data_IF_955064804931
#
_entry.id   IF_955064804931
#
_cell.length_a   1.000
_cell.length_b   1.000
_cell.length_c   1.000
_cell.angle_alpha   90.00
_cell.angle_beta   90.00
_cell.angle_gamma   90.00
#
_symmetry.space_group_name_H-M   'P 1'
#
loop_
_entity.id
_entity.type
_entity.pdbx_description
1 polymer ?
2 non-polymer ?
3 non-polymer ?
4 water ?
#
# COMPACT_ATOMS: atom_id res chain seq x y z
N UNK A 1 51.14 42.05 9.20
CA UNK A 1 49.74 41.67 9.48
C UNK A 1 48.95 41.25 8.22
N UNK A 2 49.37 41.74 7.05
CA UNK A 2 48.71 41.44 5.77
C UNK A 2 48.52 39.95 5.41
N UNK A 3 49.30 39.08 6.03
CA UNK A 3 49.17 37.64 5.79
C UNK A 3 47.98 37.09 6.58
N UNK A 4 47.85 37.53 7.83
CA UNK A 4 46.75 37.14 8.70
C UNK A 4 45.45 37.81 8.27
N UNK A 5 45.53 39.00 7.67
CA UNK A 5 44.34 39.69 7.18
C UNK A 5 43.85 38.80 6.04
N UNK A 6 44.80 38.30 5.27
CA UNK A 6 44.54 37.42 4.14
C UNK A 6 43.83 36.16 4.63
N UNK A 7 44.55 35.36 5.42
CA UNK A 7 44.03 34.12 5.95
C UNK A 7 42.66 34.32 6.62
N UNK A 8 42.50 35.37 7.42
CA UNK A 8 41.23 35.62 8.10
C UNK A 8 40.10 35.84 7.10
N UNK A 9 40.37 36.64 6.08
CA UNK A 9 39.34 36.91 5.09
C UNK A 9 38.93 35.64 4.36
N UNK A 10 39.89 34.75 4.14
CA UNK A 10 39.63 33.49 3.45
C UNK A 10 38.69 32.59 4.21
N UNK A 11 38.81 32.61 5.53
CA UNK A 11 37.96 31.79 6.36
C UNK A 11 36.56 32.35 6.40
N UNK A 12 36.43 33.67 6.28
CA UNK A 12 35.12 34.30 6.31
C UNK A 12 34.35 33.93 5.06
N UNK A 13 35.02 34.04 3.93
CA UNK A 13 34.43 33.68 2.66
C UNK A 13 34.07 32.20 2.75
N UNK A 14 34.93 31.44 3.44
CA UNK A 14 34.78 30.00 3.61
C UNK A 14 33.62 29.53 4.48
N UNK A 15 33.39 30.18 5.63
CA UNK A 15 32.26 29.81 6.47
C UNK A 15 31.05 30.34 5.72
N UNK A 16 31.24 31.46 5.04
CA UNK A 16 30.19 32.05 4.24
C UNK A 16 29.04 32.60 5.04
N UNK A 17 27.89 32.67 4.39
CA UNK A 17 26.67 33.18 5.00
C UNK A 17 25.54 32.19 4.70
N UNK A 18 24.31 32.61 5.00
CA UNK A 18 23.13 31.80 4.78
C UNK A 18 22.98 31.37 3.36
N UNK A 19 23.55 32.14 2.47
CA UNK A 19 23.45 31.84 1.07
C UNK A 19 24.66 31.12 0.48
N UNK A 20 25.82 31.24 1.12
CA UNK A 20 27.01 30.62 0.55
C UNK A 20 27.99 30.10 1.58
N UNK A 21 28.85 29.20 1.13
CA UNK A 21 29.88 28.63 1.99
C UNK A 21 29.33 27.48 2.79
N UNK A 22 30.02 27.17 3.87
CA UNK A 22 29.61 26.10 4.75
C UNK A 22 28.28 26.43 5.42
N UNK A 23 28.11 27.69 5.80
CA UNK A 23 26.88 28.13 6.44
C UNK A 23 25.70 28.01 5.47
N UNK A 24 25.95 28.17 4.18
CA UNK A 24 24.89 28.07 3.21
C UNK A 24 24.50 26.62 2.97
N UNK A 25 25.48 25.73 2.92
CA UNK A 25 25.19 24.32 2.69
C UNK A 25 24.43 23.69 3.85
N UNK A 26 24.73 24.11 5.08
CA UNK A 26 24.08 23.57 6.28
C UNK A 26 22.64 24.09 6.44
N UNK A 27 22.42 25.33 6.00
CA UNK A 27 21.10 25.97 6.05
C UNK A 27 20.16 25.20 5.13
N UNK A 28 20.68 24.81 3.98
CA UNK A 28 19.91 24.05 3.00
C UNK A 28 19.64 22.68 3.59
N UNK A 29 20.64 22.08 4.24
CA UNK A 29 20.45 20.76 4.83
C UNK A 29 19.34 20.77 5.89
N UNK A 30 19.27 21.82 6.70
CA UNK A 30 18.23 21.89 7.73
C UNK A 30 16.88 22.25 7.17
N UNK A 31 16.87 22.90 6.02
CA UNK A 31 15.63 23.29 5.40
C UNK A 31 14.95 22.04 4.85
N UNK A 32 15.75 21.19 4.23
CA UNK A 32 15.27 19.94 3.64
C UNK A 32 14.78 18.95 4.70
N UNK A 33 15.55 18.84 5.77
CA UNK A 33 15.23 17.93 6.86
C UNK A 33 13.93 18.28 7.55
N UNK A 34 13.81 19.54 7.96
CA UNK A 34 12.63 20.04 8.66
C UNK A 34 11.43 20.20 7.75
N UNK A 35 11.59 21.02 6.71
CA UNK A 35 10.53 21.28 5.76
C UNK A 35 10.06 22.73 5.79
N UNK A 36 9.41 23.15 4.71
CA UNK A 36 8.90 24.51 4.55
C UNK A 36 7.45 24.65 5.01
N UNK A 37 6.68 23.63 4.67
CA UNK A 37 5.28 23.61 4.97
C UNK A 37 4.93 22.19 5.30
N UNK A 38 4.66 21.92 6.58
CA UNK A 38 4.30 20.57 7.02
C UNK A 38 3.02 19.99 6.39
N UNK A 39 2.03 20.83 6.12
CA UNK A 39 0.80 20.35 5.49
C UNK A 39 1.01 20.56 4.00
N UNK A 40 2.26 20.45 3.57
CA UNK A 40 2.59 20.66 2.18
C UNK A 40 2.45 19.38 1.41
N UNK A 41 2.39 19.53 0.10
CA UNK A 41 2.25 18.40 -0.80
C UNK A 41 3.52 17.54 -0.97
N UNK A 42 4.62 18.21 -1.30
CA UNK A 42 5.92 17.60 -1.57
C UNK A 42 6.74 17.11 -0.38
N UNK A 43 7.69 16.25 -0.70
CA UNK A 43 8.65 15.73 0.26
C UNK A 43 9.53 16.87 0.80
N UNK A 44 9.93 17.79 -0.09
CA UNK A 44 10.75 18.94 0.31
C UNK A 44 9.95 19.89 1.18
N UNK A 45 8.66 20.02 0.87
CA UNK A 45 7.82 20.93 1.64
C UNK A 45 7.63 20.43 3.05
N UNK A 46 7.32 19.14 3.17
CA UNK A 46 7.10 18.49 4.46
C UNK A 46 8.39 18.31 5.27
N UNK A 47 9.49 18.11 4.56
CA UNK A 47 10.76 17.90 5.20
C UNK A 47 10.96 16.41 5.19
N UNK A 48 12.22 15.99 5.20
CA UNK A 48 12.58 14.57 5.17
C UNK A 48 11.95 13.81 6.32
N UNK A 49 12.15 14.35 7.52
CA UNK A 49 11.66 13.76 8.76
C UNK A 49 10.16 13.46 8.77
N UNK A 50 9.37 14.46 8.39
CA UNK A 50 7.92 14.31 8.35
C UNK A 50 7.46 13.37 7.26
N UNK A 51 8.19 13.37 6.14
CA UNK A 51 7.89 12.45 5.06
C UNK A 51 8.12 10.98 5.49
N UNK A 52 9.23 10.71 6.17
CA UNK A 52 9.55 9.36 6.64
C UNK A 52 8.51 8.91 7.66
N UNK A 53 8.15 9.81 8.58
CA UNK A 53 7.14 9.48 9.59
C UNK A 53 5.78 9.18 8.93
N UNK A 54 5.45 9.90 7.86
CA UNK A 54 4.17 9.69 7.17
C UNK A 54 4.11 8.33 6.44
N UNK A 55 5.15 8.04 5.67
CA UNK A 55 5.26 6.79 4.95
C UNK A 55 5.11 5.67 5.98
N UNK A 56 5.72 5.89 7.14
CA UNK A 56 5.68 4.94 8.22
C UNK A 56 4.26 4.55 8.60
N UNK A 57 3.43 5.53 8.95
CA UNK A 57 2.07 5.24 9.38
C UNK A 57 1.23 4.71 8.25
N UNK A 58 1.50 5.17 7.04
CA UNK A 58 0.73 4.69 5.92
C UNK A 58 1.05 3.23 5.66
N UNK A 59 2.31 2.85 5.77
CA UNK A 59 2.65 1.47 5.55
C UNK A 59 1.92 0.65 6.59
N UNK A 60 2.03 1.09 7.84
CA UNK A 60 1.39 0.39 8.94
C UNK A 60 -0.11 0.16 8.65
N UNK A 61 -0.76 1.19 8.10
CA UNK A 61 -2.18 1.10 7.77
C UNK A 61 -2.50 0.10 6.69
N UNK A 62 -1.81 0.20 5.56
CA UNK A 62 -2.08 -0.72 4.47
C UNK A 62 -1.87 -2.14 4.94
N UNK A 63 -0.95 -2.30 5.88
CA UNK A 63 -0.64 -3.60 6.41
C UNK A 63 -1.81 -4.18 7.17
N UNK A 64 -2.51 -3.34 7.92
CA UNK A 64 -3.65 -3.79 8.71
C UNK A 64 -4.75 -4.25 7.80
N UNK A 65 -5.04 -3.47 6.76
CA UNK A 65 -6.08 -3.84 5.81
C UNK A 65 -5.71 -5.13 5.10
N UNK A 66 -4.42 -5.30 4.83
CA UNK A 66 -3.94 -6.49 4.15
C UNK A 66 -4.03 -7.71 5.06
N UNK A 67 -3.98 -7.52 6.37
CA UNK A 67 -4.09 -8.66 7.28
C UNK A 67 -5.53 -9.06 7.41
N UNK A 68 -6.40 -8.05 7.38
CA UNK A 68 -7.83 -8.24 7.48
C UNK A 68 -8.37 -8.93 6.20
N UNK A 69 -7.95 -8.43 5.05
CA UNK A 69 -8.40 -9.02 3.81
C UNK A 69 -7.93 -10.46 3.73
N UNK A 70 -6.68 -10.74 4.08
CA UNK A 70 -6.17 -12.12 4.00
C UNK A 70 -7.07 -13.06 4.77
N UNK A 71 -7.60 -12.57 5.88
CA UNK A 71 -8.49 -13.37 6.71
C UNK A 71 -9.83 -13.59 6.03
N UNK A 72 -10.32 -12.54 5.40
CA UNK A 72 -11.59 -12.62 4.70
C UNK A 72 -11.50 -13.59 3.56
N UNK A 73 -10.36 -13.62 2.89
CA UNK A 73 -10.28 -14.52 1.78
C UNK A 73 -10.14 -15.95 2.26
N UNK A 74 -9.56 -16.16 3.44
CA UNK A 74 -9.44 -17.52 3.98
C UNK A 74 -10.81 -18.06 4.30
N UNK A 75 -11.69 -17.21 4.79
CA UNK A 75 -13.00 -17.71 5.08
C UNK A 75 -13.70 -17.92 3.76
N UNK A 76 -13.38 -17.11 2.76
CA UNK A 76 -14.02 -17.27 1.47
C UNK A 76 -13.64 -18.58 0.81
N UNK A 77 -12.38 -18.96 0.94
CA UNK A 77 -11.94 -20.21 0.32
C UNK A 77 -12.61 -21.43 0.94
N UNK A 78 -12.87 -21.35 2.24
CA UNK A 78 -13.53 -22.43 2.94
C UNK A 78 -15.00 -22.47 2.57
N UNK A 79 -15.62 -21.32 2.37
CA UNK A 79 -17.03 -21.25 1.99
C UNK A 79 -17.20 -21.88 0.60
N UNK A 80 -16.30 -21.56 -0.31
CA UNK A 80 -16.35 -22.12 -1.67
C UNK A 80 -16.00 -23.60 -1.66
N UNK A 81 -15.10 -24.00 -0.76
CA UNK A 81 -14.72 -25.41 -0.69
C UNK A 81 -15.93 -26.20 -0.31
N UNK A 82 -16.65 -25.68 0.68
CA UNK A 82 -17.87 -26.29 1.19
C UNK A 82 -18.93 -26.45 0.07
N UNK A 83 -19.22 -25.37 -0.65
CA UNK A 83 -20.18 -25.42 -1.75
C UNK A 83 -19.75 -26.40 -2.85
N UNK A 84 -18.46 -26.45 -3.15
CA UNK A 84 -17.95 -27.37 -4.16
C UNK A 84 -18.09 -28.83 -3.71
N UNK A 85 -17.91 -29.11 -2.42
CA UNK A 85 -17.99 -30.47 -1.89
C UNK A 85 -19.39 -30.83 -1.51
N UNK A 86 -20.34 -29.95 -1.76
CA UNK A 86 -21.70 -30.24 -1.38
C UNK A 86 -22.39 -31.28 -2.27
N UNK A 87 -22.00 -31.38 -3.54
CA UNK A 87 -22.63 -32.36 -4.41
C UNK A 87 -24.03 -32.03 -4.93
N UNK A 88 -24.21 -30.76 -5.21
CA UNK A 88 -25.47 -30.27 -5.70
C UNK A 88 -25.73 -30.81 -7.07
N UNK A 89 -26.99 -30.83 -7.46
CA UNK A 89 -27.31 -31.36 -8.77
C UNK A 89 -27.80 -30.24 -9.64
N UNK A 90 -27.47 -30.34 -10.94
CA UNK A 90 -27.85 -29.34 -11.93
C UNK A 90 -29.21 -29.63 -12.53
N UNK A 91 -29.80 -28.59 -13.09
CA UNK A 91 -31.11 -28.66 -13.71
C UNK A 91 -31.29 -29.88 -14.60
N UNK A 92 -32.51 -30.44 -14.57
CA UNK A 92 -32.91 -31.59 -15.38
C UNK A 92 -33.33 -31.06 -16.76
N UNK A 93 -33.21 -31.86 -17.83
CA UNK A 93 -33.59 -31.40 -19.18
C UNK A 93 -34.96 -30.71 -19.24
N UNK A 94 -35.06 -29.66 -20.07
CA UNK A 94 -36.31 -28.94 -20.24
C UNK A 94 -36.83 -29.35 -21.60
N UNK A 95 -37.63 -30.42 -21.62
CA UNK A 95 -38.19 -30.95 -22.87
C UNK A 95 -39.62 -31.46 -22.76
N UNK A 96 -40.39 -30.85 -21.86
CA UNK A 96 -41.78 -31.23 -21.66
C UNK A 96 -42.00 -32.54 -20.93
N UNK A 97 -40.93 -33.17 -20.49
CA UNK A 97 -41.04 -34.44 -19.80
C UNK A 97 -40.67 -34.38 -18.32
N UNK A 98 -41.21 -35.33 -17.55
CA UNK A 98 -40.99 -35.44 -16.12
C UNK A 98 -39.80 -36.35 -15.88
N UNK A 99 -38.94 -35.96 -14.95
CA UNK A 99 -37.73 -36.70 -14.60
C UNK A 99 -37.63 -36.99 -13.10
N UNK A 100 -36.92 -38.07 -12.75
CA UNK A 100 -36.73 -38.45 -11.36
C UNK A 100 -35.23 -38.71 -11.21
N UNK A 101 -34.73 -38.81 -9.97
CA UNK A 101 -33.30 -39.02 -9.71
C UNK A 101 -32.88 -40.49 -9.50
N UNK A 102 -31.94 -40.95 -10.32
CA UNK A 102 -31.38 -42.31 -10.23
C UNK A 102 -29.89 -42.28 -10.66
N UNK A 103 -29.04 -42.94 -9.87
CA UNK A 103 -27.59 -43.08 -10.11
C UNK A 103 -26.92 -41.91 -10.85
N UNK A 104 -26.85 -40.74 -10.26
CA UNK A 104 -26.26 -39.61 -11.00
C UNK A 104 -27.00 -39.03 -12.18
N UNK A 105 -27.71 -39.83 -12.96
CA UNK A 105 -28.48 -39.36 -14.11
C UNK A 105 -29.91 -38.90 -13.72
N UNK A 106 -30.58 -38.23 -14.66
CA UNK A 106 -31.98 -37.81 -14.54
C UNK A 106 -32.74 -38.80 -15.48
N UNK A 107 -33.66 -39.59 -14.94
CA UNK A 107 -34.40 -40.55 -15.76
C UNK A 107 -35.86 -40.15 -15.96
N UNK A 108 -36.41 -40.52 -17.11
CA UNK A 108 -37.79 -40.22 -17.43
C UNK A 108 -38.70 -40.95 -16.48
N UNK A 109 -39.60 -40.22 -15.84
CA UNK A 109 -40.54 -40.83 -14.91
C UNK A 109 -41.36 -41.89 -15.65
N UNK A 110 -41.80 -41.58 -16.86
CA UNK A 110 -42.60 -42.52 -17.66
C UNK A 110 -42.01 -43.92 -17.82
N UNK A 111 -40.72 -44.07 -17.53
CA UNK A 111 -40.02 -45.37 -17.62
C UNK A 111 -40.37 -46.28 -16.42
N UNK A 112 -41.17 -45.77 -15.50
CA UNK A 112 -41.59 -46.52 -14.32
C UNK A 112 -43.12 -46.48 -14.27
N UNK A 113 -43.67 -45.35 -14.73
CA UNK A 113 -45.11 -45.07 -14.81
C UNK A 113 -45.74 -45.70 -16.09
X LIG B 1 10.41 6.46 3.76
X LIG C 1 -27.48 -43.27 -18.45
#
# INVERSE_FOLDING_TARGET
VSGLNNAVQNLQVEIGNNSAGIKGQVVALNTLVNGTNPNGSTVEERGLTNSIKANETNIASVTQEVNTAKGNISSLQGDVQALQEAGYIPEAPRDGQAYVRKDGEWVLLSTFL
CL CL
ZN ZN
#
